data_IF_704436688720
#
_entry.id   IF_704436688720
#
_cell.length_a   1.000
_cell.length_b   1.000
_cell.length_c   1.000
_cell.angle_alpha   90.00
_cell.angle_beta   90.00
_cell.angle_gamma   90.00
#
_symmetry.space_group_name_H-M   'P 1'
#
loop_
_entity.id
_entity.type
_entity.pdbx_description
1 polymer ?
#
# COMPACT_ATOMS: atom_id res chain seq x y z
N UNK A 1 -33.75 41.68 -2.09
CA UNK A 1 -33.29 40.69 -3.53
C UNK A 1 -32.17 39.51 -2.83
N UNK A 2 -33.39 38.34 -2.64
CA UNK A 2 -32.25 37.53 -2.33
C UNK A 2 -31.66 37.05 -3.71
N UNK A 3 -30.32 37.09 -3.73
CA UNK A 3 -29.89 35.36 -4.60
C UNK A 3 -28.56 35.63 -4.71
N UNK A 4 -27.85 34.04 -3.65
CA UNK A 4 -26.37 33.46 -4.18
C UNK A 4 -26.66 32.41 -3.45
N UNK A 5 -27.63 30.83 -3.85
CA UNK A 5 -27.78 30.19 -3.21
C UNK A 5 -25.73 29.69 -3.85
N UNK A 6 -24.87 29.58 -2.70
CA UNK A 6 -23.83 28.57 -3.12
C UNK A 6 -24.17 27.02 -3.08
N UNK A 7 -25.06 26.60 -4.21
CA UNK A 7 -24.85 25.30 -4.71
C UNK A 7 -23.61 24.31 -4.15
N UNK A 8 -23.67 24.11 -2.61
CA UNK A 8 -21.98 23.51 -2.18
C UNK A 8 -22.75 22.19 -3.62
N UNK A 9 -21.31 22.06 -4.06
CA UNK A 9 -20.92 20.41 -5.23
C UNK A 9 -21.26 19.14 -4.25
N UNK A 10 -22.75 18.74 -4.40
CA UNK A 10 -22.98 17.37 -4.59
C UNK A 10 -22.15 16.49 -5.58
N UNK A 11 -21.10 16.60 -5.33
CA UNK A 11 -20.20 15.47 -6.58
C UNK A 11 -20.10 14.52 -5.65
N UNK A 12 -20.03 13.20 -5.82
CA UNK A 12 -19.98 11.93 -4.87
C UNK A 12 -18.14 11.73 -5.79
N UNK A 13 -17.31 12.06 -4.44
CA UNK A 13 -16.17 11.56 -4.02
C UNK A 13 -15.66 10.43 -4.20
N UNK A 14 -16.48 9.60 -5.13
CA UNK A 14 -16.21 8.30 -4.81
C UNK A 14 -15.04 7.52 -5.76
N UNK A 15 -13.84 8.52 -6.65
CA UNK A 15 -12.92 8.36 -7.45
C UNK A 15 -11.62 8.40 -7.01
N UNK A 16 -11.26 9.09 -5.96
CA UNK A 16 -9.75 8.73 -4.84
C UNK A 16 -9.39 7.50 -4.47
N UNK A 17 -10.41 7.28 -3.82
CA UNK A 17 -10.78 5.75 -2.75
C UNK A 17 -9.40 4.50 -3.25
N UNK A 18 -9.99 4.73 -4.40
CA UNK A 18 -9.61 3.09 -5.59
C UNK A 18 -7.73 3.72 -5.32
N UNK A 19 -7.50 4.71 -5.36
CA UNK A 19 -5.94 5.06 -5.99
C UNK A 19 -4.95 4.97 -4.64
N UNK A 20 -5.62 4.40 -3.42
CA UNK A 20 -4.61 4.30 -2.40
C UNK A 20 -3.19 3.54 -2.11
N UNK A 21 -3.21 2.27 -3.42
CA UNK A 21 -2.01 1.54 -3.61
C UNK A 21 -1.28 1.69 -4.35
N UNK A 22 -0.28 1.84 -3.92
CA UNK A 22 1.07 1.91 -4.30
C UNK A 22 2.01 0.47 -4.91
N UNK A 23 2.09 0.76 -5.83
CA UNK A 23 3.25 -0.31 -6.81
C UNK A 23 4.52 -0.02 -6.28
N UNK A 24 4.58 -1.27 -5.76
CA UNK A 24 6.10 -1.02 -5.25
C UNK A 24 7.07 -2.50 -6.45
N UNK A 25 8.34 -1.92 -6.78
CA UNK A 25 9.18 -2.93 -7.40
C UNK A 25 10.79 -3.04 -6.27
N UNK A 26 10.95 -4.14 -6.25
CA UNK A 26 12.85 -4.29 -5.67
C UNK A 26 13.41 -5.13 -6.58
N UNK A 27 14.80 -4.04 -6.47
CA UNK A 27 15.56 -5.30 -7.53
C UNK A 27 16.04 -6.25 -6.13
N UNK A 28 16.55 -7.21 -6.24
CA UNK A 28 17.53 -8.38 -5.38
C UNK A 28 18.15 -9.43 -6.07
N UNK A 29 19.43 -9.42 -5.36
CA UNK A 29 19.86 -10.72 -6.10
C UNK A 29 19.37 -11.83 -5.94
N UNK A 30 19.60 -13.12 -6.56
CA UNK A 30 19.02 -14.45 -6.28
C UNK A 30 18.79 -14.99 -5.19
N UNK A 31 20.28 -14.64 -4.44
CA UNK A 31 20.27 -15.25 -2.74
C UNK A 31 19.90 -14.56 -2.02
N UNK A 32 19.35 -13.41 -2.12
CA UNK A 32 18.35 -12.45 -1.13
C UNK A 32 16.73 -12.72 -1.27
N UNK A 33 16.69 -12.90 -2.50
CA UNK A 33 15.28 -13.72 -3.14
C UNK A 33 14.75 -15.34 -2.02
N UNK A 34 16.18 -15.89 -2.47
CA UNK A 34 15.81 -17.76 -1.35
C UNK A 34 15.81 -17.27 -0.41
N UNK A 35 16.74 -16.20 0.42
CA UNK A 35 16.51 -16.35 1.83
C UNK A 35 15.19 -15.86 2.03
N UNK A 36 14.43 -14.58 1.18
CA UNK A 36 13.29 -14.04 1.43
C UNK A 36 12.14 -15.04 1.76
N UNK A 37 12.07 -15.89 0.67
CA UNK A 37 11.54 -16.72 0.08
C UNK A 37 11.24 -18.28 1.41
N UNK A 38 12.26 -18.69 1.92
CA UNK A 38 12.20 -19.48 2.68
C UNK A 38 12.09 -18.76 3.99
N UNK A 39 12.20 -17.59 4.33
CA UNK A 39 11.94 -17.05 5.35
C UNK A 39 10.26 -16.88 5.09
N UNK A 40 9.84 -16.52 4.10
CA UNK A 40 8.46 -16.37 4.29
C UNK A 40 7.53 -17.76 4.36
N UNK A 41 7.75 -18.52 3.71
CA UNK A 41 7.67 -19.96 3.43
C UNK A 41 7.56 -20.77 4.87
N UNK A 42 8.60 -20.18 5.62
CA UNK A 42 8.85 -20.64 7.37
C UNK A 42 7.40 -19.95 8.45
N UNK A 43 7.38 -18.82 7.73
CA UNK A 43 5.94 -18.50 8.15
C UNK A 43 4.04 -18.34 7.34
N UNK A 44 4.70 -18.83 6.70
CA UNK A 44 3.49 -19.91 5.66
C UNK A 44 2.83 -18.74 5.16
N UNK A 45 3.57 -17.29 5.19
CA UNK A 45 3.09 -15.92 4.20
C UNK A 45 3.71 -15.83 2.64
N UNK A 46 3.56 -14.83 1.93
CA UNK A 46 3.84 -14.25 0.57
C UNK A 46 5.29 -13.43 1.16
N UNK A 47 6.15 -13.24 0.18
CA UNK A 47 7.47 -12.21 0.49
C UNK A 47 6.71 -11.04 0.53
N UNK A 48 5.89 -10.69 -0.19
CA UNK A 48 5.28 -9.26 -0.41
C UNK A 48 4.83 -8.76 1.08
N UNK A 49 4.44 -9.38 1.71
CA UNK A 49 3.88 -9.57 3.15
C UNK A 49 4.67 -9.26 3.90
N UNK A 50 5.85 -10.80 3.48
CA UNK A 50 7.03 -10.49 4.73
C UNK A 50 7.84 -8.91 4.70
N UNK A 51 8.20 -8.64 3.39
CA UNK A 51 8.78 -7.44 2.85
C UNK A 51 7.34 -6.41 3.77
N UNK A 52 6.31 -5.80 3.15
CA UNK A 52 5.84 -5.02 3.92
C UNK A 52 5.54 -4.97 5.43
N UNK A 53 4.91 -6.07 6.47
CA UNK A 53 4.89 -5.78 7.16
C UNK A 53 6.35 -5.48 8.14
N UNK A 54 7.32 -5.87 7.68
CA UNK A 54 8.33 -6.18 8.16
C UNK A 54 8.89 -4.04 7.92
N UNK A 55 9.06 -4.31 6.84
CA UNK A 55 9.16 -2.13 6.48
C UNK A 55 8.35 -1.42 7.85
N UNK A 56 6.78 -1.60 7.97
CA UNK A 56 6.36 -1.43 8.80
C UNK A 56 6.33 -1.12 9.98
N UNK A 57 7.20 -2.45 10.42
CA UNK A 57 7.34 -2.38 11.64
C UNK A 57 8.72 -1.39 12.18
N UNK A 58 9.51 -1.46 11.21
CA UNK A 58 10.72 -0.40 11.11
C UNK A 58 10.16 0.59 11.02
N UNK A 59 9.35 1.08 10.58
CA UNK A 59 8.68 2.57 10.23
C UNK A 59 8.23 3.09 11.73
N UNK A 60 7.76 2.03 12.65
CA UNK A 60 7.13 2.65 13.94
C UNK A 60 8.30 2.06 15.03
N UNK A 61 9.44 2.03 15.00
CA UNK A 61 10.35 2.12 15.70
C UNK A 61 11.14 2.86 15.80
#
# INVERSE_FOLDING_TARGET
MLNAQTQQDDRPKRSEQRQRTALVALRMLPAERDALHAAAQARGISISELVRTSVLAEIQS
#
